data_IF_393338915429
#
_entry.id   IF_393338915429
#
_cell.length_a   1.000
_cell.length_b   1.000
_cell.length_c   1.000
_cell.angle_alpha   90.00
_cell.angle_beta   90.00
_cell.angle_gamma   90.00
#
_symmetry.space_group_name_H-M   'P 1'
#
loop_
_entity.id
_entity.type
_entity.pdbx_description
1 polymer ?
#
# COMPACT_ATOMS: atom_id res chain seq x y z
N UNK A 1 -7.29 -16.86 18.66
CA UNK A 1 -6.00 -16.89 17.67
C UNK A 1 -6.90 -17.09 16.01
N UNK A 2 -5.68 -16.02 15.15
CA UNK A 2 -6.88 -15.54 13.92
C UNK A 2 -5.38 -16.32 13.29
N UNK A 3 -5.54 -17.11 12.00
CA UNK A 3 -4.61 -17.68 10.97
C UNK A 3 -4.96 -17.41 9.86
N UNK A 4 -3.93 -17.11 9.13
CA UNK A 4 -4.17 -16.36 8.00
C UNK A 4 -3.81 -17.57 6.59
N UNK A 5 -4.80 -17.48 5.48
CA UNK A 5 -4.32 -18.81 4.57
C UNK A 5 -4.27 -18.08 2.89
N UNK A 6 -3.23 -18.73 2.39
CA UNK A 6 -2.97 -18.29 1.14
C UNK A 6 -3.97 -18.88 -0.24
N UNK A 7 -4.82 -19.34 0.55
CA UNK A 7 -6.00 -19.20 -0.35
C UNK A 7 -7.27 -18.88 0.13
N UNK A 8 -8.31 -18.54 -0.62
CA UNK A 8 -10.19 -18.02 0.00
C UNK A 8 -10.30 -19.67 0.15
N UNK A 9 -11.39 -19.78 1.23
CA UNK A 9 -12.11 -20.74 2.21
C UNK A 9 -13.69 -20.48 0.61
N UNK A 10 -14.74 -21.28 1.60
CA UNK A 10 -15.61 -21.97 0.38
C UNK A 10 -17.28 -20.54 1.02
N UNK A 11 -16.00 -19.94 2.28
CA UNK A 11 -16.81 -18.74 2.56
C UNK A 11 -16.30 -17.40 2.01
N UNK A 12 -15.60 -17.97 1.17
CA UNK A 12 -14.71 -16.21 0.73
C UNK A 12 -13.95 -15.40 1.77
N UNK A 13 -13.44 -16.33 2.79
CA UNK A 13 -12.88 -15.94 3.72
C UNK A 13 -10.85 -16.39 3.57
N UNK A 14 -10.21 -15.76 3.46
CA UNK A 14 -8.96 -15.98 3.80
C UNK A 14 -7.86 -16.20 5.09
N UNK A 15 -9.06 -16.55 6.32
CA UNK A 15 -8.58 -16.75 7.72
C UNK A 15 -9.24 -17.58 8.17
N UNK A 16 -8.98 -18.28 9.22
CA UNK A 16 -9.73 -19.36 10.02
C UNK A 16 -9.45 -18.81 12.02
N UNK A 17 -10.68 -18.28 12.53
CA UNK A 17 -10.47 -18.37 14.12
C UNK A 17 -10.27 -19.94 14.78
N UNK A 18 -9.17 -19.85 15.83
CA UNK A 18 -9.24 -20.73 16.59
C UNK A 18 -9.61 -20.16 17.91
N UNK A 19 -10.54 -20.63 18.52
CA UNK A 19 -11.27 -20.05 20.10
C UNK A 19 -10.45 -21.67 20.73
N UNK A 20 -10.01 -21.05 21.91
CA UNK A 20 -9.56 -21.76 22.95
C UNK A 20 -9.43 -21.54 24.48
N UNK A 21 -11.01 -22.17 24.85
CA UNK A 21 -11.57 -21.57 25.99
C UNK A 21 -11.82 -22.93 27.05
N UNK A 22 -10.91 -22.95 28.11
CA UNK A 22 -10.27 -24.22 28.73
C UNK A 22 -10.89 -23.45 30.48
N UNK A 23 -11.84 -24.22 31.12
CA UNK A 23 -11.84 -24.37 31.98
C UNK A 23 -11.20 -25.68 33.09
N UNK A 24 -10.18 -25.61 34.08
CA UNK A 24 -10.14 -27.11 34.58
C UNK A 24 -10.25 -26.94 36.36
N UNK A 25 -11.05 -27.82 36.81
CA UNK A 25 -11.10 -27.97 38.14
C UNK A 25 -10.45 -28.94 38.79
N UNK A 26 -9.60 -28.88 39.90
CA UNK A 26 -9.48 -30.34 40.59
C UNK A 26 -9.84 -30.33 41.66
N UNK A 27 -10.04 -31.41 42.21
CA UNK A 27 -10.35 -31.26 43.74
C UNK A 27 -9.31 -32.38 44.59
N UNK A 28 -9.00 -32.23 45.81
CA UNK A 28 -8.72 -33.03 46.57
C UNK A 28 -8.91 -34.74 46.38
N UNK A 29 -7.61 -35.52 45.87
CA UNK A 29 -8.28 -36.50 45.85
C UNK A 29 -7.84 -36.64 44.41
N UNK A 30 -7.29 -36.19 43.35
CA UNK A 30 -6.96 -36.86 41.82
C UNK A 30 -7.68 -36.33 40.90
N UNK A 31 -9.00 -36.21 41.38
CA UNK A 31 -10.04 -35.83 40.29
C UNK A 31 -10.17 -34.30 39.77
N UNK A 32 -10.03 -34.86 38.42
CA UNK A 32 -9.51 -33.53 37.47
C UNK A 32 -10.47 -33.46 36.59
N UNK A 33 -11.48 -31.91 36.29
CA UNK A 33 -12.81 -32.18 35.27
C UNK A 33 -11.98 -31.05 34.32
N UNK A 34 -12.06 -31.32 32.84
CA UNK A 34 -11.33 -30.02 32.23
C UNK A 34 -13.15 -29.92 31.22
N UNK A 35 -13.29 -28.56 31.03
CA UNK A 35 -14.18 -28.45 30.08
C UNK A 35 -13.40 -27.16 29.26
N UNK A 36 -14.24 -27.83 28.79
CA UNK A 36 -13.60 -26.71 26.93
C UNK A 36 -14.92 -26.22 26.31
N UNK A 37 -14.82 -25.08 25.80
CA UNK A 37 -16.24 -24.34 25.54
C UNK A 37 -15.58 -23.91 23.67
N UNK A 38 -16.38 -24.17 23.20
CA UNK A 38 -16.14 -23.97 21.77
C UNK A 38 -14.92 -23.73 20.80
N UNK A 39 -14.25 -25.30 21.23
CA UNK A 39 -12.88 -25.86 21.38
C UNK A 39 -13.27 -26.41 19.50
N UNK A 40 -12.34 -25.40 18.59
CA UNK A 40 -12.21 -25.68 17.02
C UNK A 40 -12.11 -27.65 17.41
N UNK A 41 -13.18 -28.36 15.89
CA UNK A 41 -13.46 -29.59 15.93
C UNK A 41 -11.74 -30.16 15.31
N UNK A 42 -10.57 -29.58 14.94
CA UNK A 42 -9.34 -30.05 14.87
C UNK A 42 -8.94 -30.09 16.10
N UNK A 43 -8.91 -28.87 17.00
CA UNK A 43 -8.13 -29.39 18.21
C UNK A 43 -8.63 -30.55 19.31
N UNK A 44 -10.08 -30.67 19.00
CA UNK A 44 -10.65 -31.78 19.76
C UNK A 44 -10.14 -32.80 19.83
N UNK A 45 -9.29 -33.82 19.14
CA UNK A 45 -8.85 -35.02 19.08
C UNK A 45 -7.51 -35.14 19.45
N UNK A 46 -6.78 -33.71 19.28
CA UNK A 46 -5.86 -33.62 19.46
C UNK A 46 -5.59 -33.37 21.01
N UNK A 47 -6.14 -32.61 21.58
CA UNK A 47 -6.25 -31.95 23.17
C UNK A 47 -7.17 -33.62 23.84
N UNK A 48 -7.89 -34.13 23.86
CA UNK A 48 -8.37 -35.43 23.85
C UNK A 48 -7.43 -36.78 23.99
N UNK A 49 -6.65 -36.95 22.81
CA UNK A 49 -5.63 -37.85 22.46
C UNK A 49 -4.56 -37.61 23.70
N UNK A 50 -4.29 -36.35 23.94
CA UNK A 50 -2.89 -36.41 24.76
C UNK A 50 -3.88 -36.56 26.27
N UNK A 51 -4.62 -35.78 26.52
CA UNK A 51 -5.28 -35.91 27.76
C UNK A 51 -5.57 -37.68 28.20
N UNK A 52 -5.77 -38.60 27.40
CA UNK A 52 -6.43 -39.82 27.30
C UNK A 52 -4.93 -40.96 27.61
N UNK A 53 -3.38 -39.91 27.08
CA UNK A 53 -2.52 -41.09 27.02
C UNK A 53 -1.32 -40.43 28.10
N UNK A 54 -1.57 -39.19 28.52
CA UNK A 54 -0.98 -38.66 29.85
C UNK A 54 -1.05 -38.93 31.37
N UNK A 55 -0.86 -39.48 31.68
CA UNK A 55 -0.44 -40.28 33.15
C UNK A 55 -1.13 -38.99 34.39
N UNK A 56 -2.20 -38.64 34.98
CA UNK A 56 -2.12 -37.54 35.30
C UNK A 56 -1.00 -37.70 36.58
N UNK A 57 -0.49 -36.46 36.85
CA UNK A 57 0.20 -36.86 37.81
C UNK A 57 -0.50 -36.30 39.87
N UNK A 58 -0.94 -36.84 40.79
CA UNK A 58 -1.76 -36.34 41.42
C UNK A 58 -1.72 -35.49 42.65
N UNK A 59 -0.37 -34.92 42.09
CA UNK A 59 0.18 -34.06 43.14
C UNK A 59 0.35 -32.55 42.51
N UNK A 60 -0.11 -32.19 40.77
CA UNK A 60 0.25 -31.03 40.75
C UNK A 60 -1.24 -30.46 39.64
N UNK A 61 -2.26 -29.89 40.04
CA UNK A 61 -3.32 -29.18 38.77
C UNK A 61 -2.77 -28.51 37.80
N UNK A 62 -1.91 -28.13 37.47
CA UNK A 62 -1.39 -26.93 36.40
C UNK A 62 -0.60 -28.36 35.10
N UNK A 63 -0.51 -29.53 35.36
CA UNK A 63 -0.25 -30.43 34.45
C UNK A 63 -0.98 -30.19 33.35
N UNK A 64 -2.18 -30.10 33.24
CA UNK A 64 -3.35 -30.03 31.83
C UNK A 64 -2.93 -29.29 31.48
N UNK A 65 -2.72 -27.22 32.14
CA UNK A 65 -2.23 -26.23 31.33
C UNK A 65 -0.95 -26.28 30.69
N UNK A 66 -0.08 -26.72 31.42
CA UNK A 66 1.07 -26.89 30.51
C UNK A 66 0.97 -27.69 28.68
N UNK A 67 0.26 -28.78 28.98
CA UNK A 67 -0.23 -29.52 27.91
C UNK A 67 -1.36 -28.52 26.70
N UNK A 68 -2.14 -28.18 26.97
CA UNK A 68 -2.78 -26.58 26.29
C UNK A 68 -2.05 -25.64 25.85
N UNK A 69 -0.90 -25.20 26.82
CA UNK A 69 0.45 -24.48 25.88
C UNK A 69 0.76 -24.89 24.43
N UNK A 70 1.04 -26.34 24.78
CA UNK A 70 1.97 -26.68 23.77
C UNK A 70 0.62 -26.57 22.46
N UNK A 71 -0.46 -27.26 22.15
CA UNK A 71 -1.31 -26.66 21.17
C UNK A 71 -1.43 -25.15 21.24
N UNK A 72 -1.93 -24.52 22.06
CA UNK A 72 -1.85 -22.95 21.52
C UNK A 72 -0.67 -22.17 21.09
N UNK A 73 0.54 -22.58 21.56
CA UNK A 73 1.78 -22.34 21.16
C UNK A 73 2.09 -22.97 19.33
N UNK A 74 1.69 -23.73 19.36
CA UNK A 74 2.05 -24.42 17.84
C UNK A 74 0.95 -23.60 16.94
N UNK A 75 -0.31 -23.59 17.17
CA UNK A 75 -1.43 -22.51 16.61
C UNK A 75 -0.51 -20.88 16.57
N UNK A 76 -0.34 -20.41 17.69
CA UNK A 76 0.57 -19.34 17.59
C UNK A 76 1.15 -18.85 16.59
N UNK A 77 2.46 -20.41 16.40
CA UNK A 77 3.55 -19.93 15.50
C UNK A 77 2.76 -20.36 14.43
N UNK A 78 2.00 -21.08 13.79
CA UNK A 78 1.31 -20.94 12.52
C UNK A 78 0.74 -19.59 11.70
N UNK A 79 0.17 -19.07 12.89
CA UNK A 79 -0.43 -17.37 12.78
C UNK A 79 0.81 -16.51 12.62
N UNK A 80 1.52 -16.36 13.42
CA UNK A 80 2.59 -15.77 13.31
C UNK A 80 3.69 -16.15 11.69
N UNK A 81 4.00 -17.18 11.23
CA UNK A 81 4.50 -17.23 10.17
C UNK A 81 3.34 -16.94 8.91
N UNK A 82 2.10 -17.63 8.93
CA UNK A 82 1.32 -16.88 8.10
C UNK A 82 1.60 -15.26 7.43
N UNK A 83 1.47 -14.69 8.52
CA UNK A 83 1.57 -13.21 8.55
C UNK A 83 3.01 -12.44 7.43
N UNK A 84 4.19 -13.33 8.36
CA UNK A 84 5.26 -13.09 7.85
C UNK A 84 5.37 -13.81 6.32
N UNK A 85 4.44 -14.63 5.59
CA UNK A 85 5.03 -15.02 4.43
C UNK A 85 4.40 -14.43 3.55
N UNK A 86 2.92 -13.45 3.82
CA UNK A 86 2.35 -12.31 3.11
C UNK A 86 3.21 -11.44 3.17
N UNK A 87 3.67 -11.09 4.10
CA UNK A 87 4.75 -9.79 4.19
C UNK A 87 6.10 -10.21 3.29
N UNK A 88 6.56 -10.93 3.35
CA UNK A 88 7.74 -11.90 2.52
C UNK A 88 7.26 -11.68 0.73
N UNK A 89 6.04 -12.64 0.59
CA UNK A 89 5.51 -12.59 -1.01
C UNK A 89 5.21 -10.85 -1.25
N UNK A 90 4.81 -10.33 -0.63
CA UNK A 90 4.95 -8.46 -1.04
C UNK A 90 6.60 -7.76 -1.47
N UNK A 91 7.04 -8.17 -0.43
CA UNK A 91 8.68 -7.62 -0.43
C UNK A 91 9.20 -8.49 -1.62
N UNK A 92 8.84 -9.70 -2.36
CA UNK A 92 9.45 -9.99 -3.14
C UNK A 92 8.64 -9.47 -4.14
N UNK A 93 7.23 -9.49 -4.32
CA UNK A 93 6.95 -8.95 -6.05
C UNK A 93 6.84 -7.72 -6.53
N UNK A 94 8.37 -7.21 -5.93
CA UNK A 94 8.62 -5.33 -6.36
C UNK A 94 8.94 -5.65 -7.80
N UNK A 95 9.72 -6.73 -8.41
CA UNK A 95 10.53 -6.41 -9.17
C UNK A 95 10.14 -6.17 -11.05
N UNK A 96 9.13 -5.83 -11.00
CA UNK A 96 8.52 -4.24 -12.49
C UNK A 96 9.23 -3.49 -12.38
N UNK A 97 9.30 -3.44 -13.80
CA UNK A 97 9.25 -1.69 -14.20
C UNK A 97 8.08 -1.06 -14.18
N UNK A 98 7.07 -1.49 -14.04
CA UNK A 98 6.46 -1.06 -14.47
C UNK A 98 4.98 -0.10 -13.40
N UNK A 99 4.32 0.27 -14.30
CA UNK A 99 3.25 1.21 -13.24
C UNK A 99 3.00 0.85 -11.94
N UNK A 100 3.40 0.84 -10.87
CA UNK A 100 3.09 0.35 -9.10
C UNK A 100 1.46 0.47 -8.87
N UNK A 101 0.50 -1.07 -8.97
CA UNK A 101 -0.24 -0.99 -8.60
C UNK A 101 -0.50 -2.08 -7.21
N UNK A 102 -0.12 -1.67 -6.07
CA UNK A 102 -0.60 -2.05 -5.47
C UNK A 102 -1.36 -2.63 -4.45
N UNK A 103 -1.97 -3.75 -3.99
CA UNK A 103 -3.30 -4.06 -3.39
C UNK A 103 -3.21 -3.46 -1.99
N UNK A 104 -3.99 -2.39 -2.32
CA UNK A 104 -4.17 -1.25 -0.76
C UNK A 104 -4.96 -2.22 0.44
N UNK A 105 -6.31 -2.91 -0.32
CA UNK A 105 -6.97 -3.44 0.48
C UNK A 105 -7.00 -5.12 0.93
N UNK A 106 -5.91 -5.82 0.45
CA UNK A 106 -5.25 -6.73 1.26
C UNK A 106 -4.20 -6.10 1.56
N UNK A 107 -3.17 -5.08 1.68
CA UNK A 107 -2.27 -4.91 2.51
C UNK A 107 -2.91 -4.47 4.20
N UNK A 108 -3.98 -3.53 3.60
CA UNK A 108 -4.58 -3.15 5.13
C UNK A 108 -5.23 -4.34 5.98
N UNK A 109 -5.92 -5.23 4.77
CA UNK A 109 -6.84 -6.51 6.07
C UNK A 109 -5.60 -7.44 6.79
N UNK A 110 -4.48 -7.36 6.03
CA UNK A 110 -3.28 -8.07 6.58
C UNK A 110 -2.74 -6.97 7.73
N UNK A 111 -2.74 -6.00 7.84
CA UNK A 111 -2.12 -5.61 8.54
C UNK A 111 -3.42 -5.63 10.02
N UNK A 112 -4.39 -5.62 9.50
CA UNK A 112 -5.61 -5.97 11.18
C UNK A 112 -5.41 -7.49 11.40
N UNK A 113 -5.22 -8.53 10.54
CA UNK A 113 -4.51 -9.47 11.00
C UNK A 113 -3.07 -9.99 11.84
N UNK A 114 -1.95 -8.96 11.32
CA UNK A 114 -1.10 -8.82 12.49
C UNK A 114 -1.23 -8.16 13.65
N UNK A 115 -2.34 -7.21 13.62
CA UNK A 115 -2.42 -7.04 14.97
C UNK A 115 -2.84 -7.41 15.87
N UNK A 116 -4.02 -8.34 15.46
CA UNK A 116 -4.61 -9.44 16.21
C UNK A 116 -3.95 -10.16 16.76
N UNK A 117 -3.40 -10.92 15.52
CA UNK A 117 -2.51 -11.73 15.89
C UNK A 117 -0.98 -11.70 17.07
N UNK A 118 -1.27 -10.37 17.47
CA UNK A 118 0.13 -9.63 18.39
C UNK A 118 -0.86 -9.62 19.50
N UNK A 119 -1.90 -9.49 19.41
CA UNK A 119 -3.00 -8.90 20.52
C UNK A 119 -3.42 -9.83 21.08
N UNK A 120 -3.66 -11.64 20.88
CA UNK A 120 -3.80 -12.53 21.27
C UNK A 120 -2.53 -12.85 22.36
N UNK A 121 -1.46 -12.67 21.15
CA UNK A 121 0.24 -13.26 21.57
C UNK A 121 0.10 -12.52 23.25
N UNK A 122 -0.18 -11.15 23.23
CA UNK A 122 -0.03 -10.32 24.69
C UNK A 122 -1.02 -10.64 25.21
N UNK A 123 -1.85 -11.28 25.13
CA UNK A 123 -3.23 -11.54 26.28
C UNK A 123 -2.66 -13.25 26.65
N UNK A 124 -2.17 -13.64 25.57
CA UNK A 124 -1.31 -15.39 25.77
C UNK A 124 -0.53 -15.05 26.85
N UNK A 125 0.82 -14.15 26.73
CA UNK A 125 1.93 -13.98 27.66
C UNK A 125 1.37 -13.92 29.10
N UNK A 126 0.26 -12.56 29.30
CA UNK A 126 0.26 -12.06 30.29
C UNK A 126 -0.91 -13.29 31.10
N UNK A 127 -1.57 -14.14 30.51
CA UNK A 127 -2.46 -15.13 30.90
C UNK A 127 -1.17 -16.34 31.43
N UNK A 128 -0.23 -16.79 30.98
CA UNK A 128 0.82 -17.71 30.89
C UNK A 128 1.57 -16.96 32.41
N UNK A 129 2.13 -15.69 32.51
CA UNK A 129 2.54 -15.40 33.80
C UNK A 129 1.81 -14.88 34.78
N UNK A 130 0.47 -15.09 35.05
CA UNK A 130 -0.61 -15.29 35.64
C UNK A 130 -0.39 -16.83 36.29
N UNK A 131 -0.49 -18.11 35.69
CA UNK A 131 -1.02 -19.11 35.78
C UNK A 131 0.64 -19.52 36.56
N UNK A 132 1.53 -19.44 35.77
CA UNK A 132 3.30 -19.11 36.53
C UNK A 132 2.54 -18.81 38.03
N UNK A 133 2.36 -17.63 38.37
CA UNK A 133 2.91 -16.96 39.66
C UNK A 133 1.51 -17.29 40.93
N UNK A 134 0.27 -18.14 40.04
CA UNK A 134 -0.74 -18.84 41.16
C UNK A 134 -0.44 -20.58 41.10
N UNK A 135 0.48 -21.03 40.30
CA UNK A 135 1.24 -22.11 40.25
C UNK A 135 2.34 -22.21 41.78
N UNK A 136 3.50 -21.01 41.63
CA UNK A 136 4.51 -20.91 42.67
C UNK A 136 3.82 -20.69 43.80
N UNK A 137 2.59 -20.10 44.21
CA UNK A 137 1.65 -19.53 45.40
C UNK A 137 1.19 -21.11 46.27
N UNK A 138 0.35 -21.76 45.29
CA UNK A 138 -0.01 -23.37 45.47
C UNK A 138 1.03 -24.30 45.60
N UNK A 139 2.12 -24.57 45.02
CA UNK A 139 3.50 -25.08 45.71
C UNK A 139 3.87 -24.59 46.77
N UNK A 140 3.86 -23.39 47.20
CA UNK A 140 4.44 -23.00 48.67
C UNK A 140 3.71 -23.28 49.92
N UNK A 141 2.42 -23.47 49.76
CA UNK A 141 1.01 -24.09 50.33
C UNK A 141 1.23 -25.92 50.64
N UNK A 142 1.61 -26.23 49.19
CA UNK A 142 1.42 -27.65 49.11
C UNK A 142 2.98 -28.41 49.58
N UNK A 143 4.01 -27.84 49.55
CA UNK A 143 5.32 -28.10 49.54
C UNK A 143 5.17 -28.46 50.96
N UNK A 144 4.64 -28.51 52.16
CA UNK A 144 5.15 -29.16 53.61
C UNK A 144 4.93 -30.74 53.37
N UNK A 145 4.59 -31.37 52.97
CA UNK A 145 4.55 -32.99 52.94
C UNK A 145 4.72 -34.18 52.25
N UNK A 146 5.04 -33.63 50.91
CA UNK A 146 4.93 -34.46 49.30
C UNK A 146 6.08 -34.26 48.38
N UNK A 147 6.50 -35.20 47.58
CA UNK A 147 7.26 -35.24 46.57
C UNK A 147 7.26 -33.93 45.75
N UNK A 148 8.06 -33.50 45.30
CA UNK A 148 8.38 -32.45 44.45
C UNK A 148 8.44 -31.88 43.00
N UNK A 149 8.65 -33.43 42.73
CA UNK A 149 9.19 -33.52 41.24
C UNK A 149 8.10 -32.68 40.00
N UNK A 150 6.58 -34.14 40.06
CA UNK A 150 5.75 -32.90 39.52
C UNK A 150 5.34 -31.65 39.35
N UNK A 151 4.97 -30.94 40.71
CA UNK A 151 4.73 -29.73 40.19
C UNK A 151 6.05 -28.63 39.90
N UNK A 152 7.71 -28.65 39.87
CA UNK A 152 8.53 -28.72 38.91
C UNK A 152 8.85 -29.00 37.96
N UNK A 153 8.39 -30.03 37.26
CA UNK A 153 8.22 -30.32 36.12
C UNK A 153 6.90 -29.40 35.50
N UNK A 154 6.31 -29.48 35.79
CA UNK A 154 5.09 -28.22 35.36
C UNK A 154 5.56 -26.94 35.52
N UNK A 155 6.14 -26.13 36.27
CA UNK A 155 6.53 -24.88 36.70
C UNK A 155 7.72 -25.33 35.39
N UNK A 156 8.91 -25.20 35.13
CA UNK A 156 9.33 -25.74 34.13
C UNK A 156 9.28 -26.16 32.53
N UNK A 157 7.98 -26.13 32.60
CA UNK A 157 6.82 -26.35 31.27
C UNK A 157 6.37 -25.02 31.02
N UNK A 158 5.36 -24.50 32.45
CA UNK A 158 5.05 -23.48 31.61
C UNK A 158 5.69 -22.20 31.74
N UNK A 159 6.91 -22.40 31.95
CA UNK A 159 8.12 -21.00 32.38
C UNK A 159 8.70 -21.81 30.51
N UNK A 160 8.74 -22.39 29.90
CA UNK A 160 9.37 -23.05 28.80
C UNK A 160 8.06 -22.42 27.56
N UNK A 161 6.81 -22.42 27.71
CA UNK A 161 5.80 -21.89 26.99
C UNK A 161 5.63 -20.64 27.12
N UNK A 162 5.98 -19.94 28.31
CA UNK A 162 6.21 -18.17 28.59
C UNK A 162 6.90 -18.15 27.71
N UNK A 163 8.42 -18.77 27.39
CA UNK A 163 9.33 -18.22 26.53
C UNK A 163 9.24 -18.14 25.39
N UNK A 164 8.47 -19.23 24.77
CA UNK A 164 7.94 -19.35 22.95
C UNK A 164 7.17 -18.33 23.15
N UNK A 165 5.99 -18.38 23.69
CA UNK A 165 4.95 -16.62 23.46
C UNK A 165 5.58 -15.76 23.65
N UNK A 166 6.37 -15.15 24.05
CA UNK A 166 7.63 -13.73 24.16
C UNK A 166 8.17 -13.81 22.79
N UNK A 167 8.63 -14.89 22.65
CA UNK A 167 9.32 -15.11 21.50
C UNK A 167 8.98 -14.64 20.25
N UNK A 168 7.97 -15.71 20.08
CA UNK A 168 6.62 -15.49 19.14
C UNK A 168 6.08 -14.09 19.28
N UNK A 169 5.67 -13.36 20.31
CA UNK A 169 5.08 -12.34 20.49
C UNK A 169 6.09 -10.53 19.40
N UNK A 170 7.61 -11.01 20.03
CA UNK A 170 8.50 -10.08 19.56
C UNK A 170 8.31 -10.20 18.10
N UNK A 171 8.30 -11.93 17.46
CA UNK A 171 8.24 -11.94 15.77
C UNK A 171 7.19 -11.27 15.22
N UNK A 172 5.85 -11.30 16.12
CA UNK A 172 4.71 -10.95 15.38
C UNK A 172 4.91 -9.18 15.46
N UNK A 173 5.54 -8.95 16.49
CA UNK A 173 5.42 -7.36 16.59
C UNK A 173 6.55 -7.07 15.68
N UNK A 174 7.64 -7.62 15.30
CA UNK A 174 8.50 -7.43 14.07
C UNK A 174 8.17 -7.02 12.88
N UNK A 175 7.33 -8.55 12.52
CA UNK A 175 6.41 -8.89 10.99
C UNK A 175 5.12 -7.64 10.99
N UNK A 176 4.53 -7.27 11.94
CA UNK A 176 3.24 -5.71 12.11
C UNK A 176 4.59 -4.95 11.34
N UNK A 177 5.39 -4.64 11.96
CA UNK A 177 6.45 -3.20 11.97
C UNK A 177 6.88 -3.25 10.40
N UNK A 178 7.08 -4.43 9.86
CA UNK A 178 7.47 -4.75 8.30
C UNK A 178 6.57 -4.41 7.60
N UNK A 179 5.25 -4.89 7.68
CA UNK A 179 4.11 -4.73 6.55
C UNK A 179 3.46 -3.01 7.24
N UNK A 180 3.80 -2.42 8.53
CA UNK A 180 3.28 -1.13 7.97
C UNK A 180 4.51 -0.51 7.23
N UNK A 181 5.89 -0.20 7.55
CA UNK A 181 6.67 -0.05 6.59
C UNK A 181 6.04 0.09 5.05
N UNK A 182 6.08 -1.39 4.90
CA UNK A 182 5.53 -1.94 3.56
C UNK A 182 4.80 -1.18 2.82
N UNK A 183 3.47 -0.91 3.76
CA UNK A 183 1.96 -0.09 3.46
C UNK A 183 2.84 1.25 3.17
N UNK A 184 3.54 1.54 3.50
CA UNK A 184 4.31 3.17 3.97
C UNK A 184 5.16 3.59 2.34
N UNK A 185 5.99 2.30 2.41
CA UNK A 185 6.49 2.29 0.86
C UNK A 185 6.11 2.69 -0.26
N UNK A 186 5.28 1.38 -0.05
CA UNK A 186 3.85 1.52 -1.60
C UNK A 186 2.77 2.74 -1.72
N UNK A 187 2.02 3.44 -1.15
CA UNK A 187 2.32 5.06 -1.12
C UNK A 187 3.44 5.85 -1.47
N UNK A 188 4.09 5.82 -0.76
CA UNK A 188 5.41 6.84 -1.50
C UNK A 188 6.00 6.46 -2.86
N UNK A 189 5.84 5.20 -3.50
CA UNK A 189 6.00 4.74 -4.11
C UNK A 189 5.22 5.33 -5.89
N UNK A 190 4.08 4.67 -5.17
CA UNK A 190 2.90 5.62 -6.32
C UNK A 190 2.45 7.21 -6.44
N UNK A 191 2.79 7.74 -5.04
CA UNK A 191 2.82 9.02 -5.22
C UNK A 191 4.18 9.65 -6.03
N UNK A 192 5.51 9.15 -6.09
CA UNK A 192 6.37 9.64 -6.93
C UNK A 192 6.26 8.77 -7.83
N UNK A 193 5.52 8.23 -8.48
CA UNK A 193 5.07 7.60 -9.34
C UNK A 193 4.41 8.90 -10.24
N UNK A 194 3.07 9.25 -10.04
CA UNK A 194 2.63 9.88 -10.41
C UNK A 194 3.18 11.87 -10.46
N UNK A 195 3.91 11.38 -9.71
CA UNK A 195 4.98 13.25 -9.49
C UNK A 195 5.74 13.16 -10.71
N UNK A 196 5.71 11.94 -11.01
CA UNK A 196 6.81 11.82 -12.39
C UNK A 196 6.32 12.06 -13.29
N UNK A 197 5.25 11.46 -13.78
CA UNK A 197 3.93 11.72 -14.96
C UNK A 197 3.66 13.02 -14.91
N UNK A 198 3.25 13.63 -13.75
CA UNK A 198 2.82 14.79 -13.84
C UNK A 198 3.96 16.27 -14.29
N UNK A 199 5.10 15.66 -14.06
CA UNK A 199 5.98 16.42 -14.56
C UNK A 199 6.59 16.17 -15.79
N UNK A 200 6.05 14.96 -16.34
CA UNK A 200 6.16 14.99 -17.78
C UNK A 200 5.16 15.43 -18.26
N UNK A 201 3.65 15.30 -17.63
CA UNK A 201 3.06 15.92 -18.54
C UNK A 201 2.99 17.73 -18.77
N UNK A 202 3.65 18.29 -17.63
CA UNK A 202 4.19 19.55 -17.46
C UNK A 202 4.91 20.32 -18.39
N UNK A 203 6.05 19.22 -18.69
CA UNK A 203 7.48 19.31 -19.57
C UNK A 203 6.47 19.39 -20.93
N UNK A 204 5.81 18.05 -21.29
CA UNK A 204 5.30 18.04 -22.49
C UNK A 204 4.33 20.01 -23.00
N UNK A 205 3.25 19.70 -22.03
CA UNK A 205 2.61 20.96 -22.29
C UNK A 205 3.19 22.14 -22.49
N UNK A 206 4.37 22.10 -21.44
CA UNK A 206 5.38 23.50 -22.16
C UNK A 206 5.97 23.78 -23.41
N UNK A 207 6.24 22.41 -23.88
CA UNK A 207 6.73 22.12 -25.36
C UNK A 207 5.98 22.28 -26.29
N UNK A 208 4.69 22.17 -26.26
CA UNK A 208 3.18 22.31 -27.21
C UNK A 208 3.03 23.64 -26.80
N UNK A 209 2.76 24.49 -25.52
CA UNK A 209 3.10 25.73 -25.22
C UNK A 209 4.04 26.76 -26.01
N UNK A 210 4.65 26.03 -26.23
CA UNK A 210 6.38 27.06 -27.43
C UNK A 210 5.85 27.13 -28.30
N UNK A 211 5.54 25.41 -28.92
CA UNK A 211 5.29 25.55 -30.28
C UNK A 211 3.56 26.45 -30.85
N UNK A 212 3.35 26.30 -30.08
CA UNK A 212 1.56 27.49 -30.40
C UNK A 212 1.86 29.29 -29.86
N UNK A 213 3.17 29.11 -29.17
CA UNK A 213 3.73 30.64 -29.30
C UNK A 213 4.23 31.06 -30.50
N UNK A 214 4.94 30.15 -31.15
CA UNK A 214 5.41 30.37 -32.52
C UNK A 214 4.16 30.06 -33.58
N UNK A 215 3.38 29.42 -33.55
CA UNK A 215 2.45 29.75 -34.65
C UNK A 215 1.44 31.04 -34.09
N UNK A 216 1.12 31.22 -33.13
CA UNK A 216 0.48 32.25 -33.19
C UNK A 216 1.09 33.91 -33.31
N UNK A 217 2.53 34.50 -33.39
CA UNK A 217 3.45 34.87 -33.67
C UNK A 217 3.70 34.81 -35.52
N UNK A 218 3.55 33.31 -36.00
CA UNK A 218 3.78 33.70 -37.55
C UNK A 218 2.15 34.65 -37.95
N UNK A 219 1.02 34.04 -37.29
CA UNK A 219 -0.31 34.23 -37.74
C UNK A 219 -0.12 35.96 -37.26
N UNK A 220 0.23 36.16 -36.01
CA UNK A 220 0.06 37.49 -36.26
C UNK A 220 0.92 38.57 -37.44
N UNK A 221 2.01 38.05 -37.92
CA UNK A 221 2.99 38.73 -38.55
C UNK A 221 2.58 38.57 -40.35
N UNK A 222 1.70 37.74 -40.42
CA UNK A 222 1.36 37.32 -41.55
C UNK A 222 0.09 38.02 -42.26
N UNK A 223 -0.73 37.77 -41.20
CA UNK A 223 -2.05 37.86 -40.91
C UNK A 223 -2.48 39.53 -41.67
N UNK A 224 -1.77 40.72 -40.80
CA UNK A 224 -1.87 42.23 -42.40
C UNK A 224 -1.26 42.40 -43.31
N UNK A 225 -0.21 41.46 -43.85
CA UNK A 225 0.10 41.32 -45.16
C UNK A 225 -1.07 40.43 -45.56
N UNK A 226 -1.21 39.64 -45.36
CA UNK A 226 -2.43 38.98 -45.92
C UNK A 226 -3.89 39.44 -46.42
N UNK A 227 -3.99 40.01 -45.41
CA UNK A 227 -5.40 40.87 -45.54
C UNK A 227 -5.12 42.28 -46.55
N UNK A 228 -3.73 43.05 -46.35
CA UNK A 228 -3.81 44.00 -47.25
C UNK A 228 -3.53 43.66 -48.80
N UNK A 229 -2.84 42.71 -48.55
CA UNK A 229 -2.55 41.62 -50.49
C UNK A 229 -4.24 41.43 -50.93
N UNK A 230 -5.29 40.95 -49.74
CA UNK A 230 -6.31 40.48 -50.48
C UNK A 230 -7.47 41.53 -50.99
N UNK A 231 -7.10 42.75 -50.17
CA UNK A 231 -7.88 44.45 -50.55
C UNK A 231 -6.94 44.98 -51.84
N UNK A 232 -6.06 45.09 -51.72
CA UNK A 232 -5.27 45.44 -53.21
C UNK A 232 -4.97 44.44 -54.35
N UNK A 233 -5.47 43.19 -53.91
CA UNK A 233 -5.37 42.31 -55.31
C UNK A 233 -6.25 41.97 -56.69
N UNK A 234 -7.30 42.95 -55.97
CA UNK A 234 -8.29 42.88 -57.25
C UNK A 234 -8.03 44.73 -58.03
N UNK A 235 -7.20 45.67 -57.43
CA UNK A 235 -7.52 46.70 -57.55
C UNK A 235 -5.74 47.01 -58.43
N UNK A 236 -4.93 46.19 -58.62
CA UNK A 236 -3.44 46.18 -59.33
C UNK A 236 -2.88 45.53 -60.12
N UNK A 237 -4.07 44.48 -60.79
CA UNK A 237 -3.94 43.85 -61.78
C UNK A 237 -4.70 44.12 -63.19
N UNK A 238 -3.86 44.91 -64.20
CA UNK A 238 -4.92 44.77 -64.85
C UNK A 238 -4.67 44.27 -66.59
N UNK A 239 -6.16 43.31 -66.50
CA UNK A 239 -5.76 42.71 -67.84
C UNK A 239 -6.43 43.43 -68.84
N UNK A 240 -5.60 43.19 -69.80
CA UNK A 240 -6.38 43.88 -71.10
C UNK A 240 -6.01 42.83 -71.75
N UNK A 241 -6.98 42.38 -72.32
CA UNK A 241 -7.72 41.22 -73.69
C UNK A 241 -6.92 41.43 -74.69
N UNK A 242 -6.27 40.39 -75.50
CA UNK A 242 -5.82 40.83 -76.67
C UNK A 242 -7.36 40.99 -77.41
N UNK A 243 -7.05 42.32 -78.49
CA UNK A 243 -7.58 42.22 -79.49
C UNK A 243 -6.66 42.35 -80.69
N UNK A 244 -6.93 41.97 -81.65
CA UNK A 244 -6.39 42.06 -82.75
C UNK A 244 -4.86 41.39 -82.49
N UNK A 245 -4.90 40.20 -82.30
CA UNK A 245 -3.04 39.37 -82.86
C UNK A 245 -2.06 39.95 -82.48
N UNK A 246 -2.23 40.62 -81.02
CA UNK A 246 -1.06 41.00 -80.25
C UNK A 246 -0.74 40.05 -79.06
N UNK A 247 0.03 40.03 -78.64
CA UNK A 247 0.65 39.10 -77.61
C UNK A 247 -0.23 39.91 -76.11
N UNK A 248 -0.65 38.74 -75.78
CA UNK A 248 -1.58 38.87 -74.32
C UNK A 248 -0.27 39.56 -73.07
N UNK A 249 -0.37 40.62 -72.40
CA UNK A 249 0.64 41.82 -71.61
C UNK A 249 -0.55 41.59 -70.10
N UNK A 250 0.45 40.67 -69.60
CA UNK A 250 0.06 40.87 -68.19
C UNK A 250 0.37 41.85 -67.58
N UNK A 251 0.55 43.66 -67.31
CA UNK A 251 0.90 44.59 -66.44
C UNK A 251 0.69 44.59 -65.26
N UNK A 252 1.89 44.91 -64.07
CA UNK A 252 1.74 44.97 -62.87
C UNK A 252 1.31 46.31 -62.57
N UNK A 253 0.25 46.87 -61.90
CA UNK A 253 0.13 48.46 -61.99
C UNK A 253 1.28 49.07 -60.95
N UNK A 254 1.64 50.33 -61.80
CA UNK A 254 3.07 51.26 -60.97
C UNK A 254 2.59 51.61 -59.63
N UNK A 255 1.36 51.12 -59.09
CA UNK A 255 0.78 51.71 -57.76
C UNK A 255 1.42 50.60 -57.10
N UNK A 256 2.02 49.51 -57.50
CA UNK A 256 2.40 48.17 -56.32
C UNK A 256 3.20 48.40 -55.59
N UNK A 257 3.81 49.87 -55.46
CA UNK A 257 4.53 50.28 -53.72
C UNK A 257 3.82 50.36 -52.55
N UNK A 258 2.37 50.64 -53.06
CA UNK A 258 1.83 51.34 -51.70
C UNK A 258 1.42 49.82 -50.96
N UNK A 259 0.99 48.80 -51.62
CA UNK A 259 1.25 47.28 -50.68
C UNK A 259 2.37 47.35 -49.72
N UNK A 260 3.78 47.87 -50.27
CA UNK A 260 4.17 47.51 -49.26
C UNK A 260 4.65 48.81 -47.90
N UNK A 261 4.03 49.87 -48.40
CA UNK A 261 3.89 51.20 -47.76
C UNK A 261 2.78 50.87 -46.66
N UNK A 262 1.58 50.20 -46.78
CA UNK A 262 0.89 49.40 -46.00
C UNK A 262 0.65 48.36 -45.27
N UNK A 263 1.33 47.75 -45.89
CA UNK A 263 1.47 46.33 -45.54
C UNK A 263 3.09 46.18 -44.08
N UNK A 264 3.70 47.01 -44.02
CA UNK A 264 4.67 46.51 -43.87
C UNK A 264 4.60 47.52 -42.32
N UNK A 265 4.05 48.39 -41.92
CA UNK A 265 3.66 48.98 -40.97
C UNK A 265 2.62 48.70 -39.93
N UNK A 266 1.86 48.07 -40.45
CA UNK A 266 0.91 47.17 -40.15
C UNK A 266 1.30 46.10 -39.11
N UNK A 267 1.70 45.53 -40.21
CA UNK A 267 2.78 43.98 -39.58
C UNK A 267 3.86 44.26 -38.34
N UNK A 268 4.23 45.16 -38.64
CA UNK A 268 5.08 46.29 -37.34
C UNK A 268 4.24 46.87 -36.07
N UNK A 269 3.27 46.96 -36.24
CA UNK A 269 2.88 47.45 -35.50
C UNK A 269 1.85 46.08 -34.78
N UNK A 270 1.55 45.45 -35.43
CA UNK A 270 0.73 44.36 -34.80
C UNK A 270 1.84 43.40 -33.82
N UNK A 271 2.69 43.23 -34.33
CA UNK A 271 3.93 42.69 -33.48
C UNK A 271 4.79 43.67 -32.73
N UNK A 272 4.80 45.02 -32.34
CA UNK A 272 4.90 45.77 -31.53
C UNK A 272 4.15 46.00 -30.29
N UNK A 273 2.69 45.59 -30.75
CA UNK A 273 1.75 45.27 -29.53
C UNK A 273 1.71 44.29 -28.91
N UNK A 274 2.08 43.22 -29.47
CA UNK A 274 2.06 42.05 -28.95
C UNK A 274 3.81 41.88 -27.99
N UNK A 275 4.64 42.54 -28.63
CA UNK A 275 6.10 42.51 -27.80
C UNK A 275 5.53 43.53 -26.35
N UNK A 276 4.64 44.56 -26.82
CA UNK A 276 4.56 45.46 -25.59
C UNK A 276 3.72 44.49 -24.19
N UNK A 277 3.05 43.86 -24.97
CA UNK A 277 1.97 43.21 -24.11
C UNK A 277 2.87 42.44 -23.11
N UNK A 278 3.60 41.28 -23.96
CA UNK A 278 4.56 40.71 -23.41
C UNK A 278 5.30 41.05 -22.16
N UNK A 279 5.77 42.02 -22.58
CA UNK A 279 6.77 43.30 -21.49
C UNK A 279 5.98 43.45 -20.24
N UNK A 280 4.85 44.11 -20.65
CA UNK A 280 3.89 44.25 -19.19
C UNK A 280 3.76 43.64 -18.36
N UNK A 281 2.90 42.17 -18.96
CA UNK A 281 1.81 41.44 -18.75
C UNK A 281 3.20 40.04 -18.90
N UNK A 282 4.38 39.98 -18.13
CA UNK A 282 4.94 38.88 -18.23
C UNK A 282 4.33 37.63 -17.57
N UNK A 283 4.44 36.44 -17.77
CA UNK A 283 3.42 34.93 -17.39
C UNK A 283 4.89 34.63 -16.23
N UNK A 284 4.00 34.88 -14.98
CA UNK A 284 4.42 33.97 -13.88
C UNK A 284 5.25 32.92 -13.67
N UNK A 285 6.34 32.70 -14.21
CA UNK A 285 6.71 31.54 -13.79
C UNK A 285 6.84 30.36 -12.64
N UNK A 286 6.16 29.23 -12.63
CA UNK A 286 6.03 28.75 -11.69
C UNK A 286 7.00 27.45 -11.59
N UNK A 287 7.28 27.52 -10.52
CA UNK A 287 8.64 26.18 -10.24
C UNK A 287 9.95 26.50 -10.48
N UNK A 288 10.75 27.23 -10.26
CA UNK A 288 12.39 27.59 -9.89
C UNK A 288 12.42 27.71 -8.33
#
# INVERSE_FOLDING_TARGET
MKQVLQHYLPDGKDYVWYNVNVLSTWQPGGKNAIISFDTHDFLKPKILSFLLNTQSPKNDPYWVHSSFLQEVASMQDEAVWSVRDFVRNTETNRTSNARPNPDYLRLHDLARHAIHVQETLEVAVVTIENMIHQHEHFFLEWSKGDSVDAPQQAQKRLHFYLHVMKSLKYRAQANKERLINEITLAYNTVAQYDSRISVQIGQAAQSDSAAMKTIAFLTLAFLPATFVSAIFSMTFFDYTPAVDGAVEIYSISEKFWMYWAVAVPLSALTVSLWLFWHKFFPPKVIGL
#
